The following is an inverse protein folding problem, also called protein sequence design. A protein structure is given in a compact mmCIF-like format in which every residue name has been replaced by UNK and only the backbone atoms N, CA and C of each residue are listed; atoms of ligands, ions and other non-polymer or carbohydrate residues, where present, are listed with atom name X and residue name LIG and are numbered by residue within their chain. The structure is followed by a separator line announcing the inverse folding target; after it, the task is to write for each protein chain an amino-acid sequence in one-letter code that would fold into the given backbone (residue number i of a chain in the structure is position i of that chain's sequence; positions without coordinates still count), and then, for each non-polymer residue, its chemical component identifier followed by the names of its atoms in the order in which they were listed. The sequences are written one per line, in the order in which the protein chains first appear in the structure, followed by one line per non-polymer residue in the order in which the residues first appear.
data_IF_693678605176
#
_entry.id   IF_693678605176
#
_cell.length_a   1.000
_cell.length_b   1.000
_cell.length_c   1.000
_cell.angle_alpha   90.00
_cell.angle_beta   90.00
_cell.angle_gamma   90.00
#
_symmetry.space_group_name_H-M   'P 1'
#
loop_
_entity.id
_entity.type
_entity.pdbx_description
1 polymer ?
#
# COMPACT_ATOMS: atom_id res chain seq x y z
N UNK A 1 -37.50 53.80 49.41
CA UNK A 1 -37.61 52.61 49.94
C UNK A 1 -37.66 51.51 49.15
N UNK A 2 -36.88 50.61 48.96
CA UNK A 2 -37.00 49.65 47.71
C UNK A 2 -37.10 50.07 46.21
N UNK A 3 -35.64 50.13 45.64
CA UNK A 3 -35.15 49.94 44.05
C UNK A 3 -34.14 49.11 44.62
N UNK A 4 -33.83 47.96 44.80
CA UNK A 4 -32.66 46.71 44.99
C UNK A 4 -33.45 45.45 44.10
N UNK A 5 -34.47 45.32 43.61
CA UNK A 5 -34.89 43.95 43.46
C UNK A 5 -34.41 43.69 41.49
N UNK A 6 -34.56 44.57 40.59
CA UNK A 6 -34.37 44.39 39.42
C UNK A 6 -33.38 44.38 38.89
N UNK A 7 -32.35 43.37 39.51
CA UNK A 7 -31.04 43.54 38.58
C UNK A 7 -30.59 42.01 38.76
N UNK A 8 -31.09 40.79 39.05
CA UNK A 8 -30.49 39.40 39.08
C UNK A 8 -31.39 38.67 38.25
N UNK A 9 -32.11 38.98 37.28
CA UNK A 9 -32.47 38.13 36.17
C UNK A 9 -32.37 37.89 34.95
N UNK A 10 -31.31 39.10 34.63
CA UNK A 10 -30.47 39.34 33.05
C UNK A 10 -29.74 38.69 32.91
N UNK A 11 -29.00 38.27 34.14
CA UNK A 11 -27.88 37.43 33.46
C UNK A 11 -27.81 35.73 33.50
N UNK A 12 -29.11 35.11 33.15
CA UNK A 12 -28.80 33.52 33.41
C UNK A 12 -29.24 32.85 31.66
N UNK A 13 -29.73 33.71 31.32
CA UNK A 13 -30.10 33.25 29.50
C UNK A 13 -29.08 33.49 28.12
N UNK A 14 -27.73 33.75 29.10
CA UNK A 14 -26.73 33.95 27.88
C UNK A 14 -25.53 32.52 27.49
N UNK A 15 -25.99 31.56 28.29
CA UNK A 15 -24.90 30.64 28.38
C UNK A 15 -25.50 28.86 28.40
N UNK A 16 -26.53 29.11 27.17
CA UNK A 16 -27.07 27.88 26.67
C UNK A 16 -26.90 28.07 25.18
N UNK A 17 -25.68 27.36 24.22
CA UNK A 17 -25.92 26.62 23.13
C UNK A 17 -24.38 26.83 22.47
N UNK A 18 -23.54 26.48 23.54
CA UNK A 18 -22.14 26.20 22.45
C UNK A 18 -22.27 24.35 22.52
N UNK A 19 -23.36 23.88 21.64
CA UNK A 19 -23.70 22.56 21.23
C UNK A 19 -22.15 22.01 20.34
N UNK A 20 -21.38 21.72 20.95
CA UNK A 20 -20.71 20.53 20.52
C UNK A 20 -21.22 19.91 19.24
N UNK A 21 -21.69 20.54 18.29
CA UNK A 21 -21.73 19.49 16.99
C UNK A 21 -20.81 18.79 16.59
N UNK A 22 -20.58 17.47 17.67
CA UNK A 22 -19.65 16.18 16.80
C UNK A 22 -20.68 16.23 15.92
N UNK A 23 -20.34 16.22 14.87
CA UNK A 23 -20.33 16.51 13.27
C UNK A 23 -19.51 14.80 13.38
N UNK A 24 -20.68 13.95 14.03
CA UNK A 24 -20.05 12.02 13.55
C UNK A 24 -19.75 12.00 11.87
N UNK A 25 -18.39 12.28 11.44
CA UNK A 25 -18.14 12.09 10.14
C UNK A 25 -18.82 10.40 10.13
N UNK A 26 -20.50 9.97 10.50
CA UNK A 26 -20.73 8.81 10.11
C UNK A 26 -21.44 8.70 8.20
N UNK A 27 -20.96 9.63 7.44
CA UNK A 27 -21.92 9.79 5.92
C UNK A 27 -20.65 9.80 5.20
N UNK A 28 -19.22 9.66 5.48
CA UNK A 28 -18.42 8.96 4.44
C UNK A 28 -18.41 7.37 4.26
N UNK A 29 -19.77 6.62 3.91
CA UNK A 29 -19.70 5.81 4.77
C UNK A 29 -19.92 4.91 3.03
N UNK A 30 -19.73 3.99 2.43
CA UNK A 30 -20.16 3.32 1.59
C UNK A 30 -19.48 3.55 -0.02
N UNK A 31 -18.14 4.13 0.27
CA UNK A 31 -17.67 4.32 -1.26
C UNK A 31 -15.92 3.98 -0.88
N UNK A 32 -15.36 4.15 0.31
CA UNK A 32 -14.20 4.30 1.20
C UNK A 32 -13.83 2.80 1.90
N UNK A 33 -13.62 1.36 1.12
CA UNK A 33 -13.12 -0.13 1.57
C UNK A 33 -12.10 0.67 1.40
N UNK A 34 -10.96 0.65 2.57
CA UNK A 34 -9.68 1.35 2.86
C UNK A 34 -8.98 0.67 2.41
N UNK A 35 -9.41 -0.96 1.99
CA UNK A 35 -8.45 -1.75 1.09
C UNK A 35 -9.67 -2.52 0.28
N UNK A 36 -9.50 -2.61 -0.89
CA UNK A 36 -10.15 -2.81 -2.02
C UNK A 36 -9.88 -4.81 -2.14
N UNK A 37 -9.65 -5.42 -1.35
CA UNK A 37 -9.93 -6.61 -1.12
C UNK A 37 -10.59 -7.24 -2.45
N UNK A 38 -11.53 -7.07 -3.22
CA UNK A 38 -12.48 -7.98 -4.24
C UNK A 38 -12.42 -7.52 -5.08
N UNK A 39 -11.18 -6.97 -5.40
CA UNK A 39 -10.87 -6.80 -7.20
C UNK A 39 -9.62 -7.60 -7.18
N UNK A 40 -9.72 -8.90 -6.94
CA UNK A 40 -8.87 -9.96 -7.09
C UNK A 40 -7.88 -9.73 -8.51
N UNK A 41 -8.63 -9.27 -9.56
CA UNK A 41 -8.06 -9.38 -10.94
C UNK A 41 -7.67 -8.23 -11.72
N UNK A 42 -7.32 -6.98 -11.20
CA UNK A 42 -7.04 -5.80 -12.19
C UNK A 42 -6.50 -5.44 -10.53
N UNK A 43 -5.35 -4.81 -10.70
CA UNK A 43 -4.55 -4.42 -9.73
C UNK A 43 -3.68 -2.79 -10.31
N UNK A 44 -4.44 -2.14 -10.92
CA UNK A 44 -3.63 -0.85 -12.15
C UNK A 44 -2.89 -0.13 -10.96
N UNK A 45 -2.05 0.65 -11.57
CA UNK A 45 -1.24 1.92 -10.50
C UNK A 45 -1.80 2.83 -11.57
N UNK A 46 -1.51 4.18 -10.97
CA UNK A 46 -1.55 5.73 -11.36
C UNK A 46 -0.67 6.73 -10.41
N UNK A 47 -0.74 7.79 -11.14
CA UNK A 47 0.21 9.01 -10.61
C UNK A 47 -0.82 9.87 -11.31
N UNK A 48 -0.16 11.14 -10.84
CA UNK A 48 -0.48 12.13 -10.84
C UNK A 48 -0.07 13.63 -10.81
N UNK A 49 0.65 13.89 -12.27
CA UNK A 49 2.06 14.88 -11.77
C UNK A 49 1.21 16.45 -12.30
N UNK A 50 1.82 17.66 -11.37
CA UNK A 50 0.95 18.72 -12.29
C UNK A 50 1.79 19.48 -13.81
N UNK A 51 1.11 19.56 -14.68
CA UNK A 51 2.04 19.68 -15.84
C UNK A 51 2.78 21.19 -15.94
N UNK A 52 1.00 21.75 -15.78
CA UNK A 52 0.74 23.42 -15.48
C UNK A 52 0.00 23.86 -15.39
N UNK A 53 0.09 25.19 -15.15
CA UNK A 53 -1.21 25.90 -13.81
C UNK A 53 -2.20 25.51 -14.32
N UNK A 54 -2.63 24.90 -15.52
CA UNK A 54 -3.98 24.45 -16.08
C UNK A 54 -4.30 23.21 -16.44
N UNK A 55 -2.92 22.45 -16.54
CA UNK A 55 -3.11 20.95 -16.70
C UNK A 55 -2.62 19.80 -15.45
N UNK A 56 -3.02 18.43 -16.02
CA UNK A 56 -2.21 17.27 -15.02
C UNK A 56 -1.81 16.69 -15.87
N UNK A 57 -0.66 15.63 -15.49
CA UNK A 57 -0.28 14.53 -16.13
C UNK A 57 -0.74 13.36 -15.59
N UNK A 58 -1.52 12.68 -16.03
CA UNK A 58 -1.35 11.10 -15.27
C UNK A 58 -0.80 10.05 -16.17
N UNK A 59 -0.25 9.33 -15.72
CA UNK A 59 0.19 8.15 -15.63
C UNK A 59 -0.26 6.76 -15.28
N UNK A 60 -0.46 5.85 -15.95
CA UNK A 60 -0.99 4.46 -15.99
C UNK A 60 -0.35 3.12 -16.08
N UNK A 61 -0.18 2.66 -14.90
CA UNK A 61 0.81 1.42 -15.27
C UNK A 61 -0.63 0.10 -15.57
N UNK A 62 -0.62 -0.65 -16.38
CA UNK A 62 -1.58 -1.70 -15.87
C UNK A 62 -0.59 -3.39 -16.53
N UNK A 63 -0.96 -4.50 -15.82
CA UNK A 63 0.11 -5.56 -15.64
C UNK A 63 -1.40 -6.05 -16.66
N UNK A 64 0.03 -6.69 -17.91
CA UNK A 64 -0.95 -7.41 -18.89
C UNK A 64 -1.22 -8.88 -18.60
N UNK A 65 -0.70 -9.56 -17.86
CA UNK A 65 -1.01 -10.88 -16.93
C UNK A 65 -2.06 -10.95 -16.12
N UNK A 66 -2.80 -9.77 -16.08
CA UNK A 66 -3.93 -9.25 -14.95
C UNK A 66 -5.73 -9.12 -16.30
N UNK A 67 -5.03 -9.00 -17.30
CA UNK A 67 -6.17 -8.27 -18.48
C UNK A 67 -6.46 -9.09 -19.33
N UNK A 68 -7.84 -9.40 -19.53
CA UNK A 68 -8.20 -10.49 -20.76
C UNK A 68 -8.03 -10.18 -22.00
N UNK A 69 -7.38 -10.57 -22.81
CA UNK A 69 -7.13 -10.55 -24.09
C UNK A 69 -8.10 -11.43 -24.89
N UNK A 70 -9.06 -11.04 -26.03
CA UNK A 70 -9.63 -11.91 -26.94
C UNK A 70 -9.49 -11.45 -27.94
N UNK A 71 -9.33 -12.31 -28.91
CA UNK A 71 -9.42 -11.97 -30.83
C UNK A 71 -10.98 -12.13 -31.28
N UNK A 72 -11.17 -11.60 -32.08
CA UNK A 72 -12.27 -11.94 -33.04
C UNK A 72 -12.41 -12.68 -34.38
N UNK A 73 -10.98 -12.92 -34.45
CA UNK A 73 -11.28 -14.21 -35.54
C UNK A 73 -9.75 -14.92 -35.27
N UNK A 74 -9.20 -15.74 -35.97
CA UNK A 74 -8.21 -16.30 -35.66
C UNK A 74 -6.75 -15.73 -36.58
N UNK A 75 -7.04 -15.23 -36.94
CA UNK A 75 -5.83 -14.06 -37.70
C UNK A 75 -6.09 -13.17 -37.13
N UNK A 76 -7.31 -12.02 -36.47
CA UNK A 76 -7.06 -11.26 -35.82
C UNK A 76 -5.97 -11.17 -34.61
N UNK A 77 -5.15 -10.02 -33.97
CA UNK A 77 -4.41 -10.18 -32.95
C UNK A 77 -5.39 -10.37 -31.79
N UNK A 78 -4.89 -10.76 -30.78
CA UNK A 78 -5.39 -10.21 -29.19
C UNK A 78 -5.11 -9.04 -28.51
N UNK A 79 -6.33 -8.39 -28.22
CA UNK A 79 -6.57 -7.18 -27.55
C UNK A 79 -7.50 -6.99 -26.36
N UNK A 80 -6.88 -6.21 -25.16
CA UNK A 80 -7.82 -5.85 -24.40
C UNK A 80 -7.90 -4.55 -24.48
N UNK A 81 -9.80 -4.46 -24.20
CA UNK A 81 -10.30 -3.08 -24.07
C UNK A 81 -10.55 -2.53 -22.40
N UNK A 82 -10.06 -1.50 -22.90
CA UNK A 82 -10.20 -0.52 -21.13
C UNK A 82 -10.77 0.46 -20.80
N UNK A 83 -11.72 0.55 -20.04
CA UNK A 83 -12.11 1.91 -20.02
C UNK A 83 -11.12 2.82 -19.01
N UNK A 84 -10.96 4.29 -18.66
CA UNK A 84 -10.27 4.64 -17.51
C UNK A 84 -10.96 6.05 -17.27
N UNK A 85 -10.88 6.38 -16.28
CA UNK A 85 -11.46 7.01 -15.52
C UNK A 85 -10.48 8.38 -14.70
N UNK A 86 -10.51 9.42 -15.41
CA UNK A 86 -9.50 10.66 -14.31
C UNK A 86 -10.58 11.65 -13.76
N UNK A 87 -11.03 11.64 -12.72
CA UNK A 87 -12.20 12.65 -12.33
C UNK A 87 -13.35 12.05 -13.07
N UNK A 88 -13.82 13.32 -14.15
CA UNK A 88 -15.05 13.22 -14.86
C UNK A 88 -14.94 12.93 -16.35
N UNK A 89 -13.40 12.82 -16.88
CA UNK A 89 -12.72 12.57 -17.95
C UNK A 89 -12.86 11.19 -17.86
N UNK A 90 -13.04 10.42 -18.91
CA UNK A 90 -13.24 9.36 -19.51
C UNK A 90 -12.91 8.93 -21.06
N UNK A 91 -11.71 7.84 -21.05
CA UNK A 91 -11.39 7.46 -22.13
C UNK A 91 -11.29 5.63 -22.56
N UNK A 92 -11.10 5.51 -23.55
CA UNK A 92 -11.21 3.92 -24.24
C UNK A 92 -9.52 3.82 -24.12
N UNK A 93 -8.74 2.78 -23.66
CA UNK A 93 -6.95 2.18 -24.02
C UNK A 93 -7.39 1.02 -24.39
N UNK A 94 -7.19 0.79 -25.58
CA UNK A 94 -6.96 -0.20 -25.94
C UNK A 94 -5.63 -1.08 -26.22
N UNK A 95 -5.03 -2.13 -25.78
CA UNK A 95 -3.94 -2.62 -26.08
C UNK A 95 -3.74 -4.24 -26.92
N UNK A 96 -2.70 -4.26 -27.16
CA UNK A 96 -2.74 -5.55 -28.34
C UNK A 96 -1.95 -6.44 -27.65
N UNK A 97 -1.91 -7.23 -27.76
CA UNK A 97 -0.54 -8.42 -26.99
C UNK A 97 0.60 -8.80 -28.02
N UNK A 98 1.41 -8.28 -27.92
CA UNK A 98 2.62 -8.76 -28.76
C UNK A 98 3.88 -9.54 -28.48
N UNK A 99 4.42 -10.25 -29.58
CA UNK A 99 5.18 -11.25 -28.39
C UNK A 99 6.88 -10.33 -28.07
N UNK A 100 6.62 -10.23 -26.88
CA UNK A 100 8.32 -9.99 -26.50
C UNK A 100 7.77 -8.19 -25.52
N UNK A 101 6.34 -8.12 -25.46
CA UNK A 101 5.52 -7.22 -24.89
C UNK A 101 6.22 -7.11 -23.32
N UNK A 102 6.27 -5.94 -23.12
CA UNK A 102 6.67 -5.74 -21.35
C UNK A 102 5.19 -6.23 -20.88
N UNK A 103 5.61 -6.68 -19.58
CA UNK A 103 4.80 -6.97 -18.95
C UNK A 103 3.59 -5.63 -18.24
N UNK A 104 4.31 -4.73 -18.06
CA UNK A 104 3.36 -3.88 -17.81
C UNK A 104 3.19 -2.84 -18.98
N UNK A 105 1.78 -2.51 -19.40
CA UNK A 105 1.40 -1.71 -20.06
C UNK A 105 1.10 -0.21 -19.58
N UNK A 106 1.56 0.53 -20.38
CA UNK A 106 1.47 2.30 -19.86
C UNK A 106 1.13 2.88 -20.74
N UNK A 107 -0.05 3.82 -20.13
CA UNK A 107 -0.10 4.76 -21.14
C UNK A 107 -0.16 6.30 -19.81
N UNK A 108 0.17 7.20 -21.14
CA UNK A 108 0.30 8.81 -20.71
C UNK A 108 -0.73 9.83 -21.04
N UNK A 109 -1.31 10.14 -20.33
CA UNK A 109 -2.69 11.29 -20.98
C UNK A 109 -2.18 12.70 -19.85
N UNK A 110 -2.24 13.76 -20.93
CA UNK A 110 -2.98 15.02 -19.92
C UNK A 110 -4.16 15.80 -20.47
N UNK A 111 -4.35 15.94 -19.06
CA UNK A 111 -5.84 16.58 -19.25
C UNK A 111 -5.59 18.21 -18.82
N UNK A 112 -6.46 18.52 -18.94
CA UNK A 112 -7.14 20.19 -18.14
C UNK A 112 -8.16 20.00 -17.29
N UNK A 113 -7.38 20.65 -15.84
CA UNK A 113 -8.37 20.75 -14.80
C UNK A 113 -9.65 20.55 -14.94
N UNK A 114 -10.32 21.63 -15.81
CA UNK A 114 -11.84 21.51 -15.88
C UNK A 114 -12.48 19.89 -16.78
N UNK A 115 -11.38 19.11 -17.61
CA UNK A 115 -11.54 18.32 -17.76
C UNK A 115 -11.43 16.98 -16.62
N UNK A 116 -10.71 16.81 -15.45
CA UNK A 116 -11.22 16.04 -14.67
C UNK A 116 -11.89 16.54 -13.62
N UNK A 117 -12.11 18.12 -13.24
CA UNK A 117 -12.93 18.49 -12.37
C UNK A 117 -13.99 19.54 -13.28
N UNK A 118 -14.88 19.75 -13.43
CA UNK A 118 -15.87 20.49 -14.20
C UNK A 118 -16.04 21.92 -13.52
N UNK A 119 -16.23 21.70 -12.27
CA UNK A 119 -16.39 22.92 -11.28
C UNK A 119 -15.01 23.16 -11.32
N UNK A 120 -13.79 23.01 -11.52
CA UNK A 120 -12.61 23.62 -10.91
C UNK A 120 -12.22 25.51 -11.34
N UNK A 121 -11.86 25.99 -10.14
CA UNK A 121 -11.59 27.24 -10.32
C UNK A 121 -10.40 27.90 -10.17
N UNK A 122 -9.40 27.07 -10.08
CA UNK A 122 -7.90 27.63 -9.93
C UNK A 122 -7.47 26.80 -8.28
N UNK A 123 -8.01 26.27 -7.42
CA UNK A 123 -8.08 25.58 -6.67
C UNK A 123 -6.75 24.87 -6.26
N UNK A 124 -6.22 24.27 -5.58
CA UNK A 124 -5.36 23.07 -5.08
C UNK A 124 -6.04 22.05 -5.21
N UNK A 125 -5.86 21.13 -5.99
CA UNK A 125 -5.50 19.44 -6.01
C UNK A 125 -5.10 18.88 -5.37
N UNK A 126 -5.38 17.90 -4.30
CA UNK A 126 -4.31 17.55 -3.60
C UNK A 126 -4.85 15.62 -4.34
N UNK A 127 -5.66 15.44 -4.58
CA UNK A 127 -6.31 13.61 -4.76
C UNK A 127 -7.34 13.93 -6.14
N UNK A 128 -6.83 12.88 -7.08
CA UNK A 128 -7.75 12.57 -7.85
C UNK A 128 -8.20 11.07 -7.98
N UNK A 129 -9.99 11.16 -8.27
CA UNK A 129 -10.10 10.00 -8.52
C UNK A 129 -9.90 9.65 -9.65
N UNK A 130 -9.30 7.77 -9.92
CA UNK A 130 -9.13 7.39 -11.53
C UNK A 130 -9.64 5.86 -10.75
N UNK A 131 -10.40 5.17 -12.19
CA UNK A 131 -10.46 3.85 -12.47
C UNK A 131 -10.09 3.15 -13.56
N UNK A 132 -10.23 2.20 -13.49
CA UNK A 132 -10.18 1.36 -15.00
C UNK A 132 -10.75 0.27 -14.46
N UNK A 133 -11.52 0.01 -15.91
CA UNK A 133 -12.24 -1.21 -15.98
C UNK A 133 -11.79 -1.69 -17.55
N UNK A 134 -11.56 -3.38 -16.99
CA UNK A 134 -11.65 -4.32 -18.20
C UNK A 134 -12.66 -3.96 -18.62
N UNK A 135 -13.24 -4.23 -19.92
CA UNK A 135 -14.78 -3.90 -20.57
C UNK A 135 -14.82 -5.69 -21.04
N UNK A 136 -13.72 -6.15 -21.37
CA UNK A 136 -14.25 -7.64 -21.55
C UNK A 136 -14.74 -8.78 -20.24
N UNK A 137 -13.78 -8.56 -19.49
CA UNK A 137 -13.90 -9.22 -18.05
C UNK A 137 -15.43 -8.49 -17.08
N UNK A 138 -15.72 -7.14 -17.77
CA UNK A 138 -16.62 -6.52 -16.41
C UNK A 138 -15.97 -6.26 -15.17
N UNK A 139 -14.63 -6.27 -15.34
CA UNK A 139 -13.84 -5.63 -13.63
C UNK A 139 -13.72 -4.91 -13.64
N UNK A 140 -14.12 -3.68 -12.38
CA UNK A 140 -13.75 -2.49 -12.58
C UNK A 140 -12.92 -2.20 -11.24
N UNK A 141 -11.65 -1.66 -11.04
CA UNK A 141 -10.75 -1.33 -9.93
C UNK A 141 -10.67 0.38 -10.05
N UNK A 142 -10.97 1.14 -8.84
CA UNK A 142 -10.90 2.35 -8.99
C UNK A 142 -10.17 2.66 -7.55
N UNK A 143 -9.64 3.78 -7.69
CA UNK A 143 -9.30 4.12 -6.71
C UNK A 143 -9.05 5.66 -6.56
N UNK A 144 -7.92 6.39 -5.15
CA UNK A 144 -7.63 7.58 -5.23
C UNK A 144 -5.77 7.75 -5.04
N UNK A 145 -5.60 8.61 -6.13
CA UNK A 145 -4.36 9.05 -5.97
C UNK A 145 -3.81 10.62 -5.85
N UNK A 146 -2.73 10.76 -5.05
CA UNK A 146 -2.34 12.50 -4.59
C UNK A 146 -1.96 12.81 -5.52
N UNK A 147 -1.96 13.72 -5.70
CA UNK A 147 -1.20 14.86 -7.04
C UNK A 147 -0.02 14.99 -6.45
N UNK A 148 0.90 14.92 -6.97
CA UNK A 148 2.64 15.19 -6.33
C UNK A 148 3.02 16.34 -6.98
N UNK A 149 2.36 17.34 -5.66
CA UNK A 149 2.89 18.56 -6.07
C UNK A 149 4.46 18.92 -5.96
N UNK A 150 4.98 19.89 -6.57
CA UNK A 150 6.61 19.71 -6.22
C UNK A 150 7.20 20.79 -4.84
N UNK A 151 5.41 21.13 -4.44
CA UNK A 151 6.17 21.93 -2.98
C UNK A 151 6.19 20.70 -1.83
N UNK A 152 5.17 19.51 -1.82
CA UNK A 152 4.92 18.53 -0.77
C UNK A 152 5.91 17.38 -1.42
N UNK A 153 6.19 17.03 -2.23
CA UNK A 153 6.80 16.04 -2.86
C UNK A 153 7.47 15.43 -4.38
N UNK A 154 8.64 15.81 -4.28
CA UNK A 154 9.37 15.76 -5.93
C UNK A 154 8.98 14.24 -6.37
N UNK A 155 8.26 14.20 -7.40
CA UNK A 155 8.39 12.78 -8.23
C UNK A 155 9.54 12.12 -8.76
N UNK A 156 9.64 10.97 -8.21
CA UNK A 156 10.77 9.60 -8.55
C UNK A 156 10.45 9.51 -10.33
N UNK A 157 11.55 9.07 -10.67
CA UNK A 157 11.27 8.81 -12.68
C UNK A 157 12.17 7.86 -12.68
N UNK A 158 12.03 6.92 -13.28
CA UNK A 158 13.14 5.75 -13.77
C UNK A 158 13.78 6.61 -14.80
N UNK A 159 14.92 5.59 -15.56
CA UNK A 159 15.75 6.00 -16.64
C UNK A 159 15.05 6.30 -18.11
N UNK A 160 13.89 5.68 -18.36
CA UNK A 160 12.84 5.95 -19.77
C UNK A 160 12.34 7.19 -19.09
N UNK A 161 11.80 7.56 -18.29
CA UNK A 161 11.19 9.00 -17.94
C UNK A 161 9.85 8.77 -17.28
N UNK A 162 9.66 7.87 -16.91
CA UNK A 162 8.60 7.13 -16.37
C UNK A 162 8.62 7.29 -15.19
N UNK A 163 7.25 7.82 -14.54
CA UNK A 163 7.00 7.85 -12.89
C UNK A 163 7.22 7.34 -12.27
N UNK A 164 8.15 7.19 -11.35
CA UNK A 164 7.68 6.20 -10.39
C UNK A 164 5.99 6.12 -9.62
N UNK A 165 5.51 4.77 -9.82
CA UNK A 165 4.06 4.85 -9.36
C UNK A 165 3.87 4.06 -8.11
N UNK A 166 4.65 4.14 -7.31
CA UNK A 166 4.64 3.61 -6.13
C UNK A 166 5.89 4.34 -5.20
N UNK A 167 5.96 3.60 -3.74
CA UNK A 167 6.62 4.04 -2.79
C UNK A 167 8.29 3.62 -3.04
N UNK A 168 8.10 2.41 -3.42
CA UNK A 168 9.61 0.98 -3.38
C UNK A 168 9.96 0.90 -4.97
N UNK A 169 11.44 0.89 -4.38
CA UNK A 169 11.79 0.73 -6.07
C UNK A 169 13.03 -0.28 -5.81
N UNK A 170 13.69 -0.85 -6.77
CA UNK A 170 14.91 -2.01 -7.03
C UNK A 170 16.24 -1.34 -5.94
N UNK A 171 16.74 -2.44 -5.46
CA UNK A 171 18.13 -1.61 -4.86
C UNK A 171 19.09 -2.02 -6.07
N UNK A 172 20.07 -1.04 -6.23
CA UNK A 172 20.71 -0.93 -7.17
C UNK A 172 19.77 -0.41 -8.40
N UNK A 173 18.59 0.00 -8.70
CA UNK A 173 18.23 1.25 -9.72
C UNK A 173 18.52 2.38 -9.29
N UNK A 174 18.68 3.22 -10.46
CA UNK A 174 19.14 4.49 -10.60
C UNK A 174 17.90 5.34 -10.50
N UNK A 175 17.55 6.13 -9.86
CA UNK A 175 16.31 7.02 -9.65
C UNK A 175 16.94 8.30 -10.02
N UNK A 176 15.77 8.98 -10.70
CA UNK A 176 15.98 10.93 -11.46
C UNK A 176 14.87 11.55 -10.72
N UNK A 177 15.25 12.43 -10.81
CA UNK A 177 13.96 13.91 -10.21
C UNK A 177 14.34 15.17 -10.77
N UNK A 178 13.57 15.55 -11.05
CA UNK A 178 13.64 17.19 -11.74
C UNK A 178 14.04 18.61 -10.73
N UNK A 179 14.72 19.53 -10.53
CA UNK A 179 15.04 20.49 -9.50
C UNK A 179 15.74 21.51 -10.28
N UNK A 180 15.28 22.56 -9.27
CA UNK A 180 16.36 24.17 -10.42
C UNK A 180 17.82 24.11 -10.06
N UNK A 181 18.09 24.46 -11.23
CA UNK A 181 19.94 24.31 -11.22
C UNK A 181 20.47 25.15 -9.98
N UNK A 182 21.45 24.42 -9.35
CA UNK A 182 22.42 25.10 -8.20
C UNK A 182 21.88 24.47 -7.20
N UNK A 183 20.71 24.08 -7.12
CA UNK A 183 20.00 23.33 -5.54
C UNK A 183 20.94 22.01 -5.61
N UNK A 184 20.82 21.85 -4.10
CA UNK A 184 22.27 21.19 -3.31
C UNK A 184 21.18 20.29 -2.22
N UNK A 185 21.11 18.75 -2.22
CA UNK A 185 20.27 17.49 -2.16
C UNK A 185 20.78 16.58 -1.15
N UNK A 186 20.29 16.74 -0.15
CA UNK A 186 20.74 15.46 0.73
C UNK A 186 20.52 14.19 0.28
N UNK A 187 21.03 12.80 -0.12
CA UNK A 187 20.27 11.96 -0.06
C UNK A 187 20.79 10.91 1.24
N UNK A 188 20.08 10.73 1.67
CA UNK A 188 19.94 9.57 3.20
C UNK A 188 19.82 8.45 2.99
N UNK A 189 20.01 7.39 3.30
CA UNK A 189 19.34 6.18 3.32
C UNK A 189 19.89 5.51 5.24
N UNK A 190 18.40 4.58 5.78
CA UNK A 190 18.22 3.56 6.06
C UNK A 190 17.90 2.63 6.63
N UNK A 191 18.66 1.54 7.27
CA UNK A 191 18.59 0.43 7.19
C UNK A 191 17.13 -0.18 7.52
N UNK A 192 16.64 -1.04 7.38
CA UNK A 192 15.15 -1.20 7.93
C UNK A 192 15.06 -2.56 9.03
N UNK A 193 14.50 -2.89 10.03
CA UNK A 193 14.70 -3.83 10.82
C UNK A 193 14.29 -5.27 9.94
N UNK A 194 14.96 -6.35 10.24
CA UNK A 194 14.79 -7.60 9.45
C UNK A 194 13.88 -8.77 10.11
N UNK A 195 13.31 -8.11 11.50
CA UNK A 195 12.63 -8.61 12.61
C UNK A 195 11.56 -8.98 11.83
N UNK A 196 10.68 -10.24 12.21
CA UNK A 196 9.04 -10.36 11.46
C UNK A 196 8.64 -10.25 13.09
N UNK A 197 7.05 -8.98 12.70
CA UNK A 197 6.64 -9.28 13.85
C UNK A 197 5.99 -10.71 14.93
N UNK A 198 6.10 -10.43 15.93
CA UNK A 198 6.34 -11.18 17.23
C UNK A 198 4.54 -11.85 16.99
N UNK A 199 4.00 -12.70 17.18
CA UNK A 199 2.69 -13.67 16.91
C UNK A 199 1.43 -12.35 18.17
N UNK A 200 -0.07 -12.27 17.34
CA UNK A 200 -0.57 -11.31 18.42
C UNK A 200 -1.13 -11.86 19.45
N UNK A 201 -0.71 -13.27 20.40
CA UNK A 201 -0.76 -13.16 21.57
C UNK A 201 0.69 -13.18 22.62
N UNK A 202 1.84 -12.91 21.69
CA UNK A 202 2.64 -12.20 22.63
C UNK A 202 3.43 -11.40 23.72
N UNK A 203 3.42 -11.60 24.63
CA UNK A 203 4.26 -10.54 25.40
C UNK A 203 5.61 -9.74 25.22
N UNK A 204 5.74 -10.25 24.56
CA UNK A 204 6.97 -9.81 23.81
C UNK A 204 7.44 -8.37 23.75
N UNK A 205 7.92 -7.33 24.24
CA UNK A 205 7.95 -6.16 24.17
C UNK A 205 8.45 -5.88 22.56
N UNK A 206 7.85 -5.45 21.70
CA UNK A 206 8.46 -5.36 20.48
C UNK A 206 9.61 -4.51 20.12
N UNK A 207 11.26 -4.63 20.16
CA UNK A 207 12.46 -4.45 19.78
C UNK A 207 12.10 -2.97 18.94
N UNK A 208 12.53 -1.99 19.72
CA UNK A 208 12.36 -0.63 19.30
C UNK A 208 12.76 -0.33 17.82
N UNK A 209 11.50 0.30 16.71
CA UNK A 209 12.07 -0.04 15.84
C UNK A 209 13.07 1.80 15.85
N UNK A 210 14.37 1.32 16.03
CA UNK A 210 15.51 2.24 15.89
C UNK A 210 15.67 1.83 14.85
N UNK A 211 15.75 3.40 13.60
CA UNK A 211 16.59 2.89 12.69
C UNK A 211 17.83 3.09 12.87
N UNK A 212 18.79 2.34 12.51
CA UNK A 212 20.10 2.58 12.18
C UNK A 212 20.52 3.82 11.62
N UNK A 213 21.91 4.10 11.57
CA UNK A 213 21.79 5.28 11.67
C UNK A 213 22.40 5.97 10.30
N UNK A 214 21.38 6.82 9.45
CA UNK A 214 21.66 7.04 8.21
C UNK A 214 23.39 7.32 7.48
N UNK A 215 23.15 6.96 6.10
CA UNK A 215 23.90 6.65 5.78
C UNK A 215 24.04 8.55 4.85
N UNK A 216 24.88 9.16 4.81
CA UNK A 216 24.21 10.48 4.15
C UNK A 216 25.22 10.79 3.06
N UNK A 217 24.76 10.95 1.72
CA UNK A 217 25.68 11.56 0.86
C UNK A 217 25.16 12.86 -0.18
N UNK A 218 26.02 13.74 -0.59
CA UNK A 218 25.50 15.18 -0.72
C UNK A 218 25.39 14.97 -2.23
N UNK A 219 24.01 14.96 -3.17
CA UNK A 219 24.04 15.15 -4.77
C UNK A 219 23.79 17.39 -5.03
N UNK A 220 24.80 17.45 -6.18
CA UNK A 220 25.03 18.94 -6.12
C UNK A 220 24.16 18.82 -7.21
N UNK A 221 23.08 19.46 -7.82
CA UNK A 221 22.60 20.32 -9.26
C UNK A 221 23.45 20.87 -9.74
N UNK A 222 24.08 20.18 -10.88
CA UNK A 222 25.03 20.85 -11.95
C UNK A 222 24.19 21.48 -12.88
N UNK A 223 24.64 22.05 -14.14
CA UNK A 223 23.57 22.33 -15.50
C UNK A 223 22.67 21.66 -15.86
N UNK A 224 22.31 20.51 -15.61
CA UNK A 224 21.32 20.12 -15.66
C UNK A 224 20.20 19.76 -14.28
N UNK A 225 19.17 20.06 -14.92
CA UNK A 225 18.03 20.40 -14.05
C UNK A 225 17.21 18.79 -13.72
N UNK A 226 17.69 17.52 -13.98
CA UNK A 226 18.13 16.57 -13.99
C UNK A 226 19.25 16.14 -13.38
N UNK A 227 18.78 14.98 -11.89
CA UNK A 227 19.57 14.52 -10.55
C UNK A 227 19.23 13.46 -10.50
N UNK A 228 19.98 12.64 -10.02
CA UNK A 228 19.63 10.73 -9.85
C UNK A 228 20.44 10.70 -8.53
N UNK A 229 20.03 9.50 -8.06
CA UNK A 229 20.52 8.69 -7.09
C UNK A 229 20.53 7.39 -7.22
N UNK A 230 21.21 6.44 -6.53
CA UNK A 230 21.23 4.97 -6.77
C UNK A 230 20.03 4.80 -5.39
N UNK A 231 19.56 4.24 -5.39
CA UNK A 231 18.51 3.35 -4.61
C UNK A 231 19.06 2.28 -3.62
N UNK A 232 19.54 2.64 -2.36
CA UNK A 232 19.81 1.70 -1.24
C UNK A 232 18.97 0.97 -0.36
N UNK A 233 19.33 -0.43 0.22
CA UNK A 233 18.39 -0.98 0.87
C UNK A 233 17.98 -0.59 2.23
N UNK A 234 16.70 -0.01 2.44
CA UNK A 234 15.83 0.62 3.45
C UNK A 234 15.00 1.68 2.81
N UNK A 235 14.95 2.67 3.72
CA UNK A 235 14.53 4.09 3.05
C UNK A 235 15.48 4.77 2.97
N UNK A 236 15.05 5.37 1.56
CA UNK A 236 16.16 6.41 0.72
C UNK A 236 15.35 7.80 0.73
N UNK A 237 15.99 8.44 1.51
CA UNK A 237 15.02 10.26 1.35
C UNK A 237 16.34 11.14 0.66
N UNK A 238 15.81 11.78 0.12
CA UNK A 238 16.19 13.23 -0.56
C UNK A 238 15.40 14.44 0.02
N UNK A 239 16.36 14.88 0.57
CA UNK A 239 16.02 16.13 1.58
C UNK A 239 16.28 17.36 0.84
N UNK A 240 16.31 18.65 1.21
CA UNK A 240 16.83 19.95 0.50
C UNK A 240 18.09 20.42 1.88
N UNK A 241 19.32 20.56 0.70
CA UNK A 241 20.60 20.71 1.91
C UNK A 241 20.48 22.35 2.36
N UNK A 242 19.76 23.45 1.68
CA UNK A 242 19.79 24.67 1.70
C UNK A 242 18.80 25.11 3.03
N UNK A 243 17.80 24.33 3.19
CA UNK A 243 16.69 24.29 4.67
C UNK A 243 17.62 24.39 5.74
N UNK A 244 17.26 25.31 6.68
CA UNK A 244 17.58 25.31 8.36
C UNK A 244 17.16 24.23 8.63
N UNK A 245 15.97 23.35 8.53
CA UNK A 245 15.37 22.07 9.00
C UNK A 245 14.99 21.27 7.56
N UNK A 246 16.00 20.13 7.37
CA UNK A 246 15.74 19.03 6.52
C UNK A 246 14.64 18.78 5.89
N UNK A 247 13.89 19.79 5.16
CA UNK A 247 12.82 19.49 4.02
C UNK A 247 12.90 17.92 3.67
N UNK A 248 11.92 16.96 3.65
CA UNK A 248 12.07 15.85 2.94
C UNK A 248 11.16 16.17 1.95
N UNK A 249 11.74 16.04 0.89
CA UNK A 249 10.93 15.82 -0.26
C UNK A 249 10.58 14.55 -1.13
N UNK A 250 11.65 13.66 -0.89
CA UNK A 250 10.74 12.49 -2.01
C UNK A 250 11.22 11.41 -0.46
N UNK A 251 11.04 10.41 -0.74
CA UNK A 251 10.53 8.89 -0.05
C UNK A 251 10.77 8.05 -0.70
N UNK A 252 11.80 6.95 -1.09
CA UNK A 252 11.73 5.92 -1.53
C UNK A 252 12.38 4.87 -0.66
N UNK A 253 11.56 3.34 -0.97
CA UNK A 253 11.83 1.81 0.19
C UNK A 253 12.63 1.18 -0.69
N UNK A 254 14.26 1.33 -0.83
CA UNK A 254 14.47 0.16 -2.05
C UNK A 254 14.15 -1.22 -0.88
N UNK A 255 13.87 -2.18 -2.12
CA UNK A 255 13.61 -3.63 -2.38
C UNK A 255 14.51 -4.38 -2.65
N UNK A 256 14.82 -5.38 -2.19
CA UNK A 256 15.46 -6.55 -3.03
C UNK A 256 14.75 -6.84 -4.36
N UNK A 257 13.85 -6.64 -4.60
CA UNK A 257 12.91 -7.37 -5.54
C UNK A 257 11.72 -6.70 -6.08
N UNK A 258 11.48 -6.60 -6.94
CA UNK A 258 10.12 -5.90 -7.81
C UNK A 258 9.10 -5.83 -6.67
N UNK A 259 8.73 -4.84 -6.48
CA UNK A 259 7.71 -4.60 -5.08
C UNK A 259 6.28 -5.39 -5.94
N UNK A 260 5.42 -5.66 -5.13
CA UNK A 260 4.44 -6.70 -4.69
C UNK A 260 4.46 -8.30 -4.48
N UNK A 261 5.23 -8.46 -5.84
CA UNK A 261 5.10 -9.51 -6.68
C UNK A 261 6.33 -10.69 -5.29
N UNK A 262 5.90 -11.99 -4.96
CA UNK A 262 6.43 -13.11 -4.23
C UNK A 262 6.87 -13.44 -5.02
N UNK A 263 7.97 -13.69 -5.93
CA UNK A 263 8.92 -14.67 -6.63
C UNK A 263 9.81 -14.88 -6.11
N UNK A 264 10.71 -14.65 -5.02
CA UNK A 264 11.93 -14.58 -4.86
C UNK A 264 11.33 -16.18 -3.30
N UNK A 265 12.59 -16.75 -3.38
CA UNK A 265 12.18 -18.23 -3.08
C UNK A 265 12.26 -18.39 -1.18
N UNK A 266 13.50 -16.96 -0.76
CA UNK A 266 13.84 -16.60 0.22
C UNK A 266 12.52 -15.70 1.14
N UNK A 267 12.08 -14.80 0.14
CA UNK A 267 10.37 -14.40 0.94
C UNK A 267 9.69 -15.70 0.80
N UNK A 268 9.53 -16.29 0.38
CA UNK A 268 8.45 -17.50 0.36
C UNK A 268 8.23 -18.55 1.75
N UNK A 269 10.00 -18.36 1.76
CA UNK A 269 10.25 -19.20 2.65
C UNK A 269 9.58 -18.58 4.22
N UNK A 270 10.51 -16.99 4.23
CA UNK A 270 10.14 -16.66 5.10
C UNK A 270 8.92 -15.68 5.52
N UNK A 271 8.01 -15.78 4.75
CA UNK A 271 6.59 -15.73 4.66
C UNK A 271 6.12 -16.74 5.44
N UNK A 272 6.32 -17.77 5.43
CA UNK A 272 5.83 -19.11 6.01
C UNK A 272 5.88 -19.01 7.40
N UNK A 273 6.63 -18.39 8.13
CA UNK A 273 7.33 -18.03 9.61
C UNK A 273 5.48 -18.11 10.03
N UNK A 274 4.65 -17.86 10.12
CA UNK A 274 3.44 -17.55 10.48
C UNK A 274 2.37 -18.68 10.82
N UNK A 275 3.11 -19.74 9.93
CA UNK A 275 2.21 -20.82 9.77
C UNK A 275 3.04 -22.02 10.43
N UNK A 276 4.26 -22.19 10.51
CA UNK A 276 5.55 -22.83 10.76
C UNK A 276 5.43 -22.57 12.75
N UNK A 277 6.14 -24.21 12.34
CA UNK A 277 6.88 -24.20 13.67
C UNK A 277 8.03 -23.95 14.21
N UNK A 278 8.73 -23.06 15.22
CA UNK A 278 10.16 -22.73 15.17
C UNK A 278 11.03 -24.12 14.09
N UNK A 279 11.01 -24.84 14.47
CA UNK A 279 12.12 -26.15 14.07
C UNK A 279 11.73 -26.17 12.26
N UNK A 280 10.55 -26.59 12.16
CA UNK A 280 10.16 -26.51 11.00
C UNK A 280 10.60 -25.19 10.06
N UNK A 281 10.73 -24.30 10.30
CA UNK A 281 11.14 -22.89 9.69
C UNK A 281 12.65 -23.16 9.86
N UNK A 282 12.99 -23.06 10.89
CA UNK A 282 14.66 -23.23 11.03
C UNK A 282 15.26 -24.57 10.08
N UNK A 283 14.73 -25.37 9.98
CA UNK A 283 14.73 -26.52 9.05
C UNK A 283 14.66 -26.42 7.52
N UNK A 284 13.76 -25.29 7.11
CA UNK A 284 13.64 -24.82 5.54
C UNK A 284 15.04 -23.69 5.59
N UNK A 285 14.92 -23.20 6.22
CA UNK A 285 16.16 -21.91 6.01
C UNK A 285 17.64 -22.26 5.80
N UNK A 286 17.43 -23.34 6.54
CA UNK A 286 18.81 -24.43 6.82
C UNK A 286 19.28 -25.61 5.71
N UNK A 287 18.33 -25.58 4.92
CA UNK A 287 18.32 -26.90 3.55
C UNK A 287 18.87 -26.18 2.70
N UNK A 288 19.92 -26.92 2.02
CA UNK A 288 20.62 -26.58 0.70
C UNK A 288 19.68 -26.98 -0.72
N UNK A 289 18.60 -27.29 -0.31
CA UNK A 289 17.53 -27.43 -1.45
C UNK A 289 16.87 -26.51 -0.50
N UNK A 290 16.27 -25.27 -0.99
CA UNK A 290 14.98 -24.55 -0.13
C UNK A 290 13.87 -24.61 -1.05
N UNK A 291 14.00 -24.97 -2.00
CA UNK A 291 13.00 -25.48 -3.32
C UNK A 291 12.10 -26.84 -3.01
N UNK A 292 13.00 -27.57 -3.11
CA UNK A 292 12.41 -29.12 -2.16
C UNK A 292 11.70 -29.05 -1.14
N UNK A 293 12.35 -28.41 0.25
CA UNK A 293 11.86 -28.24 1.33
C UNK A 293 10.84 -27.34 1.93
N UNK A 294 10.12 -26.33 0.63
CA UNK A 294 9.36 -25.66 0.73
C UNK A 294 8.16 -26.42 0.01
N UNK A 295 8.31 -27.06 -0.87
CA UNK A 295 7.62 -28.28 -2.00
C UNK A 295 6.76 -29.21 -1.01
N UNK A 296 8.15 -29.64 0.01
CA UNK A 296 7.83 -30.77 0.97
C UNK A 296 7.01 -30.05 2.40
N UNK A 297 7.22 -28.85 2.80
CA UNK A 297 6.32 -27.79 3.78
C UNK A 297 4.83 -28.04 3.22
N UNK A 298 4.62 -27.73 1.98
CA UNK A 298 3.40 -27.60 1.48
C UNK A 298 2.80 -28.82 0.68
N UNK A 299 3.23 -29.89 0.60
CA UNK A 299 2.68 -31.41 0.20
C UNK A 299 2.33 -31.88 2.02
N UNK A 300 2.75 -31.46 3.06
CA UNK A 300 2.88 -32.09 3.99
C UNK A 300 1.31 -31.63 4.71
N UNK A 301 0.54 -29.96 4.53
CA UNK A 301 0.08 -29.50 4.70
C UNK A 301 -1.42 -29.86 4.05
N UNK A 302 -1.25 -30.01 2.44
CA UNK A 302 -2.55 -30.40 1.85
C UNK A 302 -2.84 -31.83 1.92
N UNK A 303 -1.73 -32.87 1.76
CA UNK A 303 -1.82 -33.66 1.39
C UNK A 303 -1.88 -34.12 -0.02
N UNK A 304 -2.42 -33.16 -0.65
CA UNK A 304 -2.49 -33.35 -2.38
C UNK A 304 -1.90 -32.52 -3.09
N UNK A 305 -1.83 -33.06 -4.21
CA UNK A 305 -1.18 -31.83 -5.17
C UNK A 305 -2.07 -30.57 -5.61
N UNK A 306 -3.02 -30.68 -6.06
CA UNK A 306 -3.71 -30.37 -6.38
C UNK A 306 -4.11 -28.64 -5.36
N UNK A 307 -4.70 -29.91 -4.04
CA UNK A 307 -4.87 -28.81 -2.82
C UNK A 307 -3.80 -28.05 -2.43
N UNK A 308 -2.47 -28.56 -2.61
CA UNK A 308 -1.19 -27.92 -2.45
C UNK A 308 -0.87 -26.49 -3.27
N UNK A 309 -1.79 -26.75 -4.83
CA UNK A 309 -1.24 -25.53 -5.57
C UNK A 309 -2.44 -24.39 -5.07
N UNK A 310 -3.54 -25.01 -4.89
CA UNK A 310 -4.54 -23.82 -4.21
C UNK A 310 -4.12 -23.07 -2.87
N UNK A 311 -3.72 -23.83 -1.92
CA UNK A 311 -2.93 -23.32 -0.87
C UNK A 311 -1.74 -22.60 -1.49
N UNK A 312 -1.23 -22.87 -2.14
CA UNK A 312 0.23 -21.91 -2.43
C UNK A 312 -0.05 -20.78 -3.27
N UNK A 313 -1.34 -20.92 -4.45
CA UNK A 313 -1.96 -19.23 -4.66
C UNK A 313 -2.74 -18.61 -3.82
N UNK A 314 -3.36 -19.30 -2.70
CA UNK A 314 -3.85 -18.27 -2.09
C UNK A 314 -3.26 -17.62 -0.60
N UNK A 315 -2.00 -18.42 -0.30
CA UNK A 315 -1.04 -17.72 0.77
C UNK A 315 -0.31 -16.52 0.28
N UNK A 316 0.25 -16.80 -0.97
CA UNK A 316 1.28 -16.08 -1.53
C UNK A 316 0.53 -15.27 -2.34
N UNK A 317 -0.63 -14.89 -2.63
CA UNK A 317 -1.78 -14.00 -3.11
C UNK A 317 -1.74 -12.98 -1.77
N UNK A 318 -2.13 -13.75 -0.90
CA UNK A 318 -2.60 -12.45 0.49
C UNK A 318 -0.88 -12.23 0.76
N UNK A 319 -0.20 -12.77 0.46
CA UNK A 319 1.30 -12.27 0.85
C UNK A 319 1.69 -10.85 0.04
N UNK A 320 1.51 -11.12 -1.24
CA UNK A 320 1.19 -9.64 -2.40
C UNK A 320 0.13 -8.72 -2.10
N UNK A 321 -0.85 -8.85 -1.59
CA UNK A 321 -2.12 -7.96 -1.14
C UNK A 321 -1.23 -7.20 0.40
N UNK A 322 -0.83 -8.14 1.19
CA UNK A 322 0.02 -7.63 2.12
C UNK A 322 0.90 -6.63 1.55
N UNK A 323 1.65 -6.72 0.84
CA UNK A 323 2.62 -5.87 0.05
C UNK A 323 2.22 -4.75 -0.19
N UNK A 324 1.08 -4.84 -1.02
CA UNK A 324 0.03 -4.10 -1.46
C UNK A 324 -0.74 -2.99 -0.89
N UNK A 325 -1.16 -3.30 0.05
CA UNK A 325 -1.63 -2.58 1.12
C UNK A 325 -1.09 -2.15 2.50
N UNK A 326 -0.28 -2.88 3.14
CA UNK A 326 0.29 -2.23 4.53
C UNK A 326 1.37 -1.55 4.27
N UNK A 327 2.37 -1.83 3.04
CA UNK A 327 3.65 -1.57 3.20
C UNK A 327 3.97 -0.04 3.69
N UNK A 328 5.37 0.25 3.78
CA UNK A 328 5.51 1.59 4.26
C UNK A 328 7.17 1.12 4.50
N UNK A 329 7.26 1.61 5.45
CA UNK A 329 9.19 1.23 6.01
C UNK A 329 9.82 -0.11 5.73
N UNK A 330 7.93 -1.14 5.96
CA UNK A 330 8.69 -2.58 6.02
C UNK A 330 7.89 -2.88 4.37
N UNK A 331 8.11 -4.11 4.12
CA UNK A 331 7.28 -4.71 3.54
C UNK A 331 5.88 -5.22 3.85
N UNK A 332 5.35 -5.24 2.92
CA UNK A 332 3.58 -5.07 3.99
C UNK A 332 3.63 -6.78 4.56
N UNK A 333 4.03 -7.85 3.92
CA UNK A 333 4.01 -9.07 4.88
C UNK A 333 4.79 -9.28 6.03
N UNK A 334 5.71 -8.02 6.38
CA UNK A 334 6.65 -7.90 7.61
C UNK A 334 6.10 -6.72 8.48
N UNK A 335 4.42 -6.53 8.23
CA UNK A 335 4.16 -5.88 9.40
C UNK A 335 3.21 -6.65 10.32
N UNK A 336 2.30 -5.78 11.12
CA UNK A 336 1.54 -6.82 11.94
C UNK A 336 0.20 -6.64 11.15
N UNK A 337 -0.49 -5.62 10.54
CA UNK A 337 -1.62 -5.71 9.59
C UNK A 337 -1.66 -6.80 8.52
N UNK A 338 -0.20 -6.92 7.48
CA UNK A 338 0.13 -7.82 6.59
C UNK A 338 0.02 -9.53 7.85
N UNK A 339 0.88 -9.54 8.75
CA UNK A 339 0.47 -11.05 9.20
C UNK A 339 -0.85 -11.56 9.70
N UNK A 340 -1.64 -10.60 10.14
CA UNK A 340 -2.79 -11.19 10.70
C UNK A 340 -3.72 -10.89 9.23
N UNK A 341 -3.53 -10.42 7.97
CA UNK A 341 -4.05 -10.42 7.08
C UNK A 341 -3.43 -11.79 6.09
N UNK A 342 -2.36 -12.15 6.23
CA UNK A 342 -1.65 -13.51 5.78
C UNK A 342 -2.42 -14.74 6.54
N UNK A 343 -2.87 -14.59 7.72
CA UNK A 343 -2.90 -15.76 8.48
C UNK A 343 -4.70 -16.14 8.53
N UNK A 344 -5.66 -14.69 8.58
CA UNK A 344 -7.16 -14.40 7.97
C UNK A 344 -7.89 -14.64 7.14
N UNK A 345 -7.03 -13.51 6.70
CA UNK A 345 -7.61 -13.49 5.13
C UNK A 345 -8.66 -12.33 5.46
N UNK A 346 -9.47 -11.86 4.58
CA UNK A 346 -9.97 -10.45 4.27
C UNK A 346 -10.42 -10.52 5.69
N UNK A 347 -10.92 -9.40 6.69
CA UNK A 347 -11.98 -9.21 7.54
C UNK A 347 -13.38 -9.12 7.23
N UNK A 348 -14.24 -9.31 8.19
CA UNK A 348 -15.62 -9.43 7.26
C UNK A 348 -15.90 -7.93 7.63
N UNK A 349 -15.36 -7.26 8.46
CA UNK A 349 -15.73 -5.86 9.20
C UNK A 349 -14.27 -5.04 9.14
N UNK A 350 -14.11 -3.82 8.67
CA UNK A 350 -12.56 -2.82 9.02
C UNK A 350 -13.74 -1.75 9.79
N UNK A 351 -13.37 -1.20 10.97
CA UNK A 351 -13.92 0.17 11.79
C UNK A 351 -12.35 1.27 11.48
N UNK A 352 -11.95 2.40 10.95
CA UNK A 352 -11.06 2.83 11.01
C UNK A 352 -11.70 4.23 12.10
N UNK A 353 -10.75 4.42 12.25
CA UNK A 353 -11.24 6.16 13.80
C UNK A 353 -8.87 6.70 13.37
N UNK A 354 -9.25 7.85 13.41
CA UNK A 354 -7.79 9.09 12.87
C UNK A 354 -6.65 8.37 13.38
N UNK A 355 -6.78 6.98 14.34
CA UNK A 355 -5.46 6.90 14.75
C UNK A 355 -5.80 5.47 15.10
N UNK A 356 -6.86 4.64 14.93
CA UNK A 356 -6.56 3.20 14.99
C UNK A 356 -7.35 2.73 14.15
N UNK A 357 -7.46 1.15 13.85
CA UNK A 357 -8.05 0.58 12.83
C UNK A 357 -8.72 -1.18 13.88
N UNK A 358 -9.67 -1.44 13.60
CA UNK A 358 -10.10 -2.58 14.24
C UNK A 358 -10.91 -3.68 13.10
N UNK A 359 -9.92 -4.77 12.77
CA UNK A 359 -9.99 -5.73 11.96
C UNK A 359 -11.31 -6.66 12.66
N UNK A 360 -12.10 -7.07 12.39
CA UNK A 360 -13.26 -8.08 12.61
C UNK A 360 -13.29 -9.03 12.10
N UNK A 361 -13.56 -10.38 12.29
CA UNK A 361 -13.37 -11.40 11.43
C UNK A 361 -14.20 -12.09 12.26
N UNK A 362 -15.28 -13.05 11.26
CA UNK A 362 -16.90 -13.49 11.82
C UNK A 362 -17.60 -12.98 12.21
N UNK A 363 -19.00 -13.32 12.65
CA UNK A 363 -20.26 -12.24 13.04
C UNK A 363 -19.93 -11.80 14.16
N UNK A 364 -20.44 -10.25 14.08
CA UNK A 364 -19.92 -9.51 14.85
C UNK A 364 -21.09 -9.57 16.65
N UNK A 365 -19.92 -10.17 17.96
CA UNK A 365 -21.19 -10.78 19.07
C UNK A 365 -20.73 -11.75 19.39
N UNK A 366 -20.98 -12.73 18.04
CA UNK A 366 -20.51 -14.48 17.88
C UNK A 366 -19.68 -14.84 18.83
N UNK A 367 -19.51 -15.62 19.79
CA UNK A 367 -18.49 -16.45 20.80
C UNK A 367 -16.79 -16.77 19.42
N UNK A 368 -17.14 -17.04 18.72
CA UNK A 368 -16.16 -17.49 17.30
C UNK A 368 -15.27 -15.76 16.98
N UNK A 369 -15.86 -14.96 17.04
CA UNK A 369 -15.52 -13.45 16.14
C UNK A 369 -14.35 -13.27 16.62
N UNK A 370 -13.53 -12.70 16.50
CA UNK A 370 -12.41 -12.01 16.74
C UNK A 370 -12.35 -10.67 16.23
N UNK A 371 -11.66 -9.83 17.25
CA UNK A 371 -11.52 -8.08 16.69
C UNK A 371 -9.92 -8.00 17.18
N UNK A 372 -9.16 -7.62 15.99
CA UNK A 372 -7.77 -7.20 16.10
C UNK A 372 -7.90 -5.70 16.32
N UNK A 373 -7.23 -4.71 17.08
CA UNK A 373 -6.55 -3.40 16.80
C UNK A 373 -5.28 -3.06 15.96
N UNK A 374 -5.55 -2.23 15.93
CA UNK A 374 -4.25 -1.85 15.31
C UNK A 374 -4.26 -0.14 15.67
N UNK A 375 -2.80 -0.01 16.14
CA UNK A 375 -3.08 1.33 16.50
C UNK A 375 -2.02 2.19 15.42
N UNK A 376 -2.09 3.50 15.20
CA UNK A 376 -1.45 3.97 14.49
C UNK A 376 -0.28 4.48 15.05
N UNK A 377 1.03 4.27 14.91
CA UNK A 377 2.11 4.90 15.95
C UNK A 377 2.80 6.20 15.09
N UNK A 378 3.53 6.67 15.76
CA UNK A 378 4.35 7.85 14.81
C UNK A 378 5.79 7.10 14.17
N UNK A 379 6.03 7.77 13.43
CA UNK A 379 7.29 6.35 12.80
C UNK A 379 7.58 7.95 11.80
N UNK A 380 9.38 8.64 12.23
CA UNK A 380 10.10 9.07 11.68
C UNK A 380 9.77 9.20 9.94
N UNK A 381 9.85 8.10 9.63
CA UNK A 381 9.90 7.40 7.92
C UNK A 381 8.58 7.02 7.16
N UNK A 382 7.24 6.42 8.17
CA UNK A 382 6.25 6.00 7.28
C UNK A 382 4.99 6.59 8.06
N UNK A 383 4.10 6.86 7.45
CA UNK A 383 2.95 7.96 7.77
C UNK A 383 1.31 6.56 8.45
N UNK A 384 2.16 5.01 7.52
CA UNK A 384 1.37 4.06 7.46
C UNK A 384 2.10 2.70 8.42
N UNK A 385 2.24 3.47 9.79
CA UNK A 385 2.88 3.11 10.38
C UNK A 385 2.34 2.21 11.47
N UNK A 386 1.17 0.96 11.38
CA UNK A 386 0.52 0.70 12.72
C UNK A 386 1.25 -0.68 13.69
N UNK A 387 1.12 -0.64 14.60
CA UNK A 387 1.22 -1.65 15.52
C UNK A 387 -0.08 -2.64 16.17
N UNK A 388 0.04 -3.95 16.00
CA UNK A 388 -0.97 -4.55 16.66
C UNK A 388 -0.97 -4.25 18.46
N UNK A 389 -2.29 -4.37 18.92
CA UNK A 389 -2.39 -4.27 20.01
C UNK A 389 -2.68 -5.74 20.69
N UNK A 390 -1.80 -6.13 20.81
CA UNK A 390 -1.14 -7.49 21.42
C UNK A 390 -1.96 -7.96 22.61
N UNK A 391 -2.85 -9.34 22.20
CA UNK A 391 -3.22 -9.92 23.76
C UNK A 391 -3.25 -11.56 23.80
N UNK A 392 -3.20 -11.84 25.17
CA UNK A 392 -3.26 -13.51 24.94
C UNK A 392 -4.57 -13.53 24.37
N UNK A 393 -5.63 -13.19 24.55
CA UNK A 393 -7.14 -14.39 23.90
C UNK A 393 -6.85 -13.99 23.01
N UNK A 394 -6.00 -13.76 21.87
CA UNK A 394 -5.93 -14.12 20.44
C UNK A 394 -5.67 -15.57 20.34
N UNK A 395 -4.72 -15.88 21.48
CA UNK A 395 -4.15 -17.37 20.87
C UNK A 395 -4.70 -18.45 20.31
N UNK A 396 -5.85 -18.56 21.07
CA UNK A 396 -6.78 -19.88 20.85
C UNK A 396 -7.63 -19.73 19.31
N UNK A 397 -8.02 -18.37 18.67
CA UNK A 397 -8.21 -18.13 17.66
C UNK A 397 -6.71 -18.03 16.44
N UNK A 398 -5.93 -17.70 17.10
CA UNK A 398 -4.26 -17.68 16.12
C UNK A 398 -4.25 -19.25 15.92
N UNK A 399 -4.52 -20.14 17.12
CA UNK A 399 -3.64 -21.48 16.83
C UNK A 399 -4.57 -22.54 16.25
N UNK A 400 -6.09 -22.12 15.86
CA UNK A 400 -6.98 -22.54 15.36
C UNK A 400 -6.81 -22.47 14.11
N UNK A 401 -6.51 -21.25 13.25
CA UNK A 401 -6.03 -20.52 11.82
C UNK A 401 -5.06 -21.56 11.85
N UNK A 402 -3.79 -21.12 12.24
CA UNK A 402 -2.46 -21.84 11.72
C UNK A 402 -2.95 -23.86 11.62
N UNK A 403 -3.62 -23.93 12.50
CA UNK A 403 -3.99 -25.46 12.48
C UNK A 403 -4.67 -25.44 10.74
N UNK A 404 -5.63 -24.62 10.81
CA UNK A 404 -6.87 -24.60 9.84
C UNK A 404 -5.35 -24.94 7.90
N UNK A 405 -4.48 -23.62 8.43
CA UNK A 405 -3.69 -23.62 7.27
C UNK A 405 -3.18 -25.11 7.13
N UNK A 406 -2.67 -25.19 8.11
CA UNK A 406 -1.61 -26.69 7.98
C UNK A 406 -2.25 -28.08 7.69
N UNK A 407 -3.46 -28.36 8.13
CA UNK A 407 -4.40 -29.43 7.52
C UNK A 407 -5.41 -28.94 6.23
N UNK A 408 -5.17 -27.97 5.61
CA UNK A 408 -5.03 -27.62 3.84
C UNK A 408 -6.94 -27.34 4.42
N UNK A 409 -7.36 -26.55 5.61
CA UNK A 409 -8.89 -26.32 5.79
C UNK A 409 -8.80 -24.47 5.33
N UNK A 410 -8.28 -24.00 4.62
CA UNK A 410 -8.23 -22.49 4.02
C UNK A 410 -9.34 -22.70 2.98
N UNK A 411 -10.33 -21.71 2.97
CA UNK A 411 -10.89 -21.22 1.45
C UNK A 411 -10.34 -20.86 1.32
N UNK A 412 -10.77 -20.12 -0.37
CA UNK A 412 -9.92 -18.65 -0.72
C UNK A 412 -10.85 -17.57 -0.47
N UNK A 413 -10.19 -16.59 -0.64
CA UNK A 413 -11.03 -15.41 -0.66
C UNK A 413 -12.07 -15.28 -1.50
#
# INVERSE_FOLDING_TARGET
MNQWVSWIIGCCFGAILVGCTMQSNMALSHSQRPYDFESHTLHPRGVAIPGSTDSVDVFFDVNREECLYLRESPQSPFVSQLECTVGAHRFTWVDTLVSGASRWNRKYVRLDWHEVFPEWAGQLVEEIPLSITDLQRNVRHAWTTDVLTKEASLPAYHSDGWPLNTRHAVVGDTLYFYSPTGSTWHHASAAVPTTLPSPPFSHVKDRSDTLEPLIRSTIVSGNSRWNSYIVLPGVNIIADANSAEPRIVQRVYGTQFPFDQVRDLRVMIQSCRYITSRKEFERMVASKDSKAALDAFWLNCANEKDRATQMISTYYGRVEEANRYFSGVLEGWRTDRGMVHIVFGVPTKIRKTGGSEWWIYGEEGSANAVTFRFLRTQHPWDDQFFRLSRNILYRTTWDRMVTNWRNGRIQPD
#
